data_IF_185776262711
#
_entry.id   IF_185776262711
#
_cell.length_a   1.000
_cell.length_b   1.000
_cell.length_c   1.000
_cell.angle_alpha   90.00
_cell.angle_beta   90.00
_cell.angle_gamma   90.00
#
_symmetry.space_group_name_H-M   'P 1'
#
loop_
_entity.id
_entity.type
_entity.pdbx_description
1 polymer ?
#
# COMPACT_ATOMS: atom_id res chain seq x y z
N UNK A 1 20.08 14.11 9.51
CA UNK A 1 19.96 13.43 8.45
C UNK A 1 19.98 12.30 8.76
N UNK A 2 18.82 11.05 8.55
CA UNK A 2 18.18 9.90 9.09
C UNK A 2 19.67 8.87 9.36
N UNK A 3 20.02 8.13 9.88
CA UNK A 3 20.89 7.29 9.84
C UNK A 3 20.51 5.77 9.16
N UNK A 4 21.35 4.93 8.38
CA UNK A 4 21.20 3.88 7.93
C UNK A 4 20.15 3.00 8.42
N UNK A 5 19.47 2.66 8.04
CA UNK A 5 18.68 1.12 8.45
C UNK A 5 19.09 0.30 9.02
N UNK A 6 20.11 -0.21 8.47
CA UNK A 6 21.03 -1.14 9.06
C UNK A 6 22.18 -1.06 10.01
N UNK A 7 22.30 0.59 10.43
CA UNK A 7 23.00 1.00 11.02
C UNK A 7 22.28 1.57 12.28
N UNK A 8 20.74 1.60 12.25
CA UNK A 8 19.96 2.14 13.44
C UNK A 8 19.51 0.70 14.73
N UNK A 9 20.43 1.49 15.71
CA UNK A 9 19.96 1.01 16.77
C UNK A 9 18.27 0.92 17.84
N UNK A 10 17.56 2.16 16.91
CA UNK A 10 16.36 2.16 17.11
C UNK A 10 15.08 3.00 15.95
N UNK A 11 14.57 2.34 16.03
CA UNK A 11 13.30 1.82 14.65
C UNK A 11 12.85 3.84 14.73
N UNK A 12 12.24 4.14 16.01
CA UNK A 12 11.36 5.70 16.12
C UNK A 12 12.31 6.30 15.41
N UNK A 13 13.55 6.27 15.26
CA UNK A 13 14.11 7.47 14.96
C UNK A 13 13.37 8.43 12.85
N UNK A 14 12.82 7.05 12.42
CA UNK A 14 11.89 6.67 11.52
C UNK A 14 10.96 7.28 11.16
N UNK A 15 10.31 7.56 12.39
CA UNK A 15 8.72 7.95 12.92
C UNK A 15 8.31 9.32 12.16
N UNK A 16 9.42 10.16 12.13
CA UNK A 16 9.45 11.35 11.43
C UNK A 16 9.18 11.05 9.41
N UNK A 17 9.57 10.09 9.29
CA UNK A 17 9.37 9.97 8.17
C UNK A 17 8.59 10.62 6.92
N UNK A 18 7.91 11.69 5.93
CA UNK A 18 7.37 11.64 5.64
C UNK A 18 6.43 10.82 4.38
N UNK A 19 5.23 11.17 4.11
CA UNK A 19 4.55 10.20 3.14
C UNK A 19 5.59 10.60 2.03
N UNK A 20 5.48 12.11 1.59
CA UNK A 20 6.32 12.82 0.45
C UNK A 20 7.54 12.81 0.76
N UNK A 21 8.32 11.97 -0.71
CA UNK A 21 9.97 12.24 -0.25
C UNK A 21 10.96 10.78 -1.76
N UNK A 22 12.34 11.21 -1.39
CA UNK A 22 12.91 10.41 -1.83
C UNK A 22 12.01 8.77 -1.25
N UNK A 23 12.47 7.60 -2.07
CA UNK A 23 12.74 6.17 -1.52
C UNK A 23 14.15 5.87 -0.87
N UNK A 24 14.06 5.48 0.71
CA UNK A 24 15.39 4.33 1.19
C UNK A 24 15.66 3.52 0.48
N UNK A 25 14.62 2.82 0.29
CA UNK A 25 14.72 1.35 -0.12
C UNK A 25 14.90 0.89 -1.86
N UNK A 26 15.46 0.13 -1.92
CA UNK A 26 15.49 0.09 -3.29
C UNK A 26 14.03 -0.92 -4.01
N UNK A 27 13.86 -1.34 -5.52
CA UNK A 27 12.58 -2.18 -5.62
C UNK A 27 13.40 -3.52 -5.79
N UNK A 28 14.59 -3.75 -5.42
CA UNK A 28 15.62 -5.22 -4.97
C UNK A 28 15.38 -5.36 -3.47
N UNK A 29 15.54 -4.53 -2.85
CA UNK A 29 15.02 -4.94 -1.20
C UNK A 29 14.06 -4.99 -0.84
N UNK A 30 13.03 -4.62 -1.65
CA UNK A 30 11.52 -4.84 -1.65
C UNK A 30 11.11 -6.10 -1.91
N UNK A 31 11.96 -6.62 -2.74
CA UNK A 31 11.39 -7.73 -3.71
C UNK A 31 12.38 -8.78 -2.65
N UNK A 32 13.30 -8.76 -2.28
CA UNK A 32 14.15 -9.99 -1.70
C UNK A 32 13.26 -9.51 -0.21
N UNK A 33 12.52 -8.73 0.33
CA UNK A 33 12.03 -8.77 1.70
C UNK A 33 10.70 -9.88 1.31
N UNK A 34 9.95 -9.96 0.29
CA UNK A 34 9.09 -10.69 -0.31
C UNK A 34 9.51 -12.27 -0.85
N UNK A 35 10.74 -12.73 -1.29
CA UNK A 35 11.24 -13.94 -1.46
C UNK A 35 11.51 -14.60 -0.29
N UNK A 36 11.88 -13.78 0.75
CA UNK A 36 12.63 -14.20 2.46
C UNK A 36 10.97 -14.51 2.72
N UNK A 37 9.95 -13.97 2.83
CA UNK A 37 8.87 -13.80 3.51
C UNK A 37 7.61 -15.19 3.11
N UNK A 38 7.90 -15.72 1.49
CA UNK A 38 7.48 -17.14 0.77
C UNK A 38 7.19 -17.54 1.43
N UNK A 39 7.88 -18.44 1.99
CA UNK A 39 7.83 -19.58 3.24
C UNK A 39 7.10 -19.73 4.29
N UNK A 40 7.01 -18.61 4.38
CA UNK A 40 6.29 -18.21 6.10
C UNK A 40 5.10 -18.28 5.47
N UNK A 41 4.42 -17.23 4.47
CA UNK A 41 3.31 -16.88 3.99
C UNK A 41 2.53 -18.00 3.81
N UNK A 42 3.48 -18.51 2.80
CA UNK A 42 2.71 -20.26 2.69
C UNK A 42 2.36 -21.29 3.44
N UNK A 43 3.18 -21.21 4.30
CA UNK A 43 2.79 -22.05 5.72
C UNK A 43 1.73 -21.44 6.73
N UNK A 44 1.88 -19.86 6.66
CA UNK A 44 0.48 -19.46 7.55
C UNK A 44 -0.55 -19.80 6.29
N UNK A 45 -0.82 -19.64 5.08
CA UNK A 45 -2.09 -19.76 4.60
C UNK A 45 -2.18 -21.70 4.41
N UNK A 46 -1.79 -22.40 4.24
CA UNK A 46 -2.33 -23.38 4.59
C UNK A 46 -2.32 -24.21 6.14
N UNK A 47 -2.04 -23.21 7.03
CA UNK A 47 -2.34 -23.37 8.28
C UNK A 47 -3.79 -23.12 9.19
N UNK A 48 -3.79 -21.34 8.51
CA UNK A 48 -4.98 -20.97 8.97
C UNK A 48 -6.16 -20.45 7.89
N UNK A 49 -5.85 -20.80 6.64
CA UNK A 49 -6.83 -20.60 5.78
C UNK A 49 -6.79 -21.53 4.07
N UNK A 50 -6.82 -22.65 4.66
CA UNK A 50 -6.41 -23.86 3.70
C UNK A 50 -7.66 -23.60 2.51
N UNK A 51 -8.99 -22.97 2.65
CA UNK A 51 -9.73 -23.13 1.56
C UNK A 51 -9.35 -22.14 0.72
N UNK A 52 -8.67 -21.14 1.45
CA UNK A 52 -8.06 -19.77 0.51
C UNK A 52 -7.03 -19.87 -0.64
N UNK A 53 -5.98 -20.95 0.22
CA UNK A 53 -4.74 -21.31 -0.44
C UNK A 53 -3.76 -20.34 -0.28
N UNK A 54 -2.31 -20.42 -0.64
CA UNK A 54 -1.27 -19.28 -1.18
C UNK A 54 -1.70 -18.66 -2.48
N UNK A 55 -1.52 -17.19 -2.34
CA UNK A 55 -1.89 -16.62 -3.90
C UNK A 55 -0.39 -16.25 -4.37
N UNK A 56 0.09 -16.55 -5.12
CA UNK A 56 1.83 -15.83 -5.30
C UNK A 56 1.69 -14.20 -5.34
N UNK A 57 2.82 -13.73 -4.95
CA UNK A 57 2.92 -11.98 -5.26
C UNK A 57 2.97 -11.54 -6.57
N UNK A 58 1.96 -10.42 -6.39
CA UNK A 58 2.20 -9.87 -8.01
C UNK A 58 3.52 -9.53 -8.74
N UNK A 59 3.32 -9.80 -10.26
CA UNK A 59 4.56 -9.71 -11.11
C UNK A 59 5.29 -8.13 -10.55
N UNK A 60 6.28 -7.94 -10.21
CA UNK A 60 6.99 -6.52 -10.37
C UNK A 60 6.65 -4.78 -9.49
N UNK A 61 5.58 -5.94 -8.58
CA UNK A 61 4.93 -4.88 -7.37
C UNK A 61 5.58 -3.87 -6.96
N UNK A 62 7.37 -4.92 -6.48
CA UNK A 62 8.14 -3.90 -5.78
C UNK A 62 8.59 -2.68 -6.52
N UNK A 63 8.93 -2.82 -7.84
CA UNK A 63 9.43 -2.29 -8.92
C UNK A 63 8.41 -1.00 -9.00
N UNK A 64 7.37 -1.63 -9.25
CA UNK A 64 5.72 -0.70 -9.67
C UNK A 64 5.43 0.34 -8.58
N UNK A 65 5.83 0.11 -7.26
CA UNK A 65 5.82 0.79 -6.16
C UNK A 65 6.45 2.06 -6.32
N UNK A 66 8.13 1.47 -6.49
CA UNK A 66 9.21 2.68 -6.65
C UNK A 66 8.92 3.53 -7.51
N UNK A 67 9.09 3.10 -9.04
CA UNK A 67 8.82 3.71 -10.17
C UNK A 67 7.74 4.87 -9.96
N UNK A 68 5.89 4.48 -9.54
CA UNK A 68 5.02 5.10 -9.56
C UNK A 68 5.08 6.20 -8.49
N UNK A 69 5.84 5.65 -6.83
CA UNK A 69 5.90 6.87 -5.85
C UNK A 69 6.68 8.26 -6.16
N UNK A 70 7.72 7.74 -7.33
CA UNK A 70 8.39 8.27 -7.45
C UNK A 70 7.68 9.59 -8.75
N UNK A 71 6.60 9.30 -9.47
CA UNK A 71 6.55 9.96 -10.57
C UNK A 71 5.40 11.09 -9.30
N UNK A 72 4.81 10.44 -8.43
CA UNK A 72 3.81 11.28 -6.97
C UNK A 72 4.79 12.40 -6.10
N UNK A 73 6.48 12.13 -6.57
CA UNK A 73 6.55 12.69 -5.17
C UNK A 73 6.70 11.92 -3.87
N UNK A 74 6.07 10.71 -4.18
CA UNK A 74 5.52 9.67 -2.74
C UNK A 74 6.62 8.92 -2.20
N UNK A 75 7.11 7.91 -0.87
CA UNK A 75 7.94 7.32 -0.95
C UNK A 75 7.15 6.07 -0.82
N UNK A 76 7.54 5.89 -2.57
CA UNK A 76 7.19 4.46 -2.83
C UNK A 76 7.35 2.77 -2.13
N UNK A 77 8.42 3.06 -1.25
CA UNK A 77 8.93 2.36 -0.36
C UNK A 77 8.42 1.91 0.70
N UNK A 78 8.18 2.87 1.52
CA UNK A 78 6.73 2.91 2.50
C UNK A 78 5.34 2.56 2.25
N UNK A 79 4.62 2.62 1.22
CA UNK A 79 3.68 2.66 0.76
C UNK A 79 3.53 1.08 0.02
N UNK A 80 4.50 0.42 -0.63
CA UNK A 80 4.77 -0.86 -0.92
C UNK A 80 4.77 -1.99 0.79
N UNK A 81 5.20 -1.21 1.82
CA UNK A 81 4.80 -1.92 3.18
C UNK A 81 3.56 -1.99 3.85
N UNK A 82 2.75 -0.19 3.60
CA UNK A 82 1.34 -0.28 4.15
C UNK A 82 0.46 -1.34 3.07
N UNK A 83 0.70 -1.64 1.73
CA UNK A 83 0.38 -2.29 0.98
C UNK A 83 0.67 -4.16 1.54
N UNK A 84 1.78 -4.04 1.92
CA UNK A 84 1.85 -5.54 2.61
C UNK A 84 0.87 -5.76 3.61
N UNK A 85 1.00 -4.28 4.60
CA UNK A 85 0.17 -4.79 5.99
C UNK A 85 -1.69 -5.46 5.41
N UNK A 86 -1.95 -4.14 4.66
CA UNK A 86 -2.71 -4.19 4.66
C UNK A 86 -3.98 -5.07 3.23
N UNK A 87 -3.01 -5.98 3.14
CA UNK A 87 -3.19 -6.74 2.00
C UNK A 87 -2.98 -8.36 3.07
N UNK A 88 -2.20 -8.76 3.89
CA UNK A 88 -1.32 -9.18 4.77
C UNK A 88 -0.54 -10.06 3.17
N UNK A 89 0.65 -9.90 2.86
CA UNK A 89 1.51 -9.90 2.37
C UNK A 89 0.46 -10.52 0.71
N UNK A 90 -0.05 -9.76 0.28
CA UNK A 90 -0.78 -9.58 -1.31
C UNK A 90 -1.49 -11.21 -1.04
N UNK A 91 -2.03 -11.53 0.04
CA UNK A 91 -3.24 -13.12 0.20
C UNK A 91 -4.23 -12.82 0.37
N UNK A 92 -4.85 -11.32 0.70
CA UNK A 92 -6.49 -10.83 0.85
C UNK A 92 -7.31 -11.61 1.74
N UNK A 93 -6.50 -11.69 3.13
CA UNK A 93 -7.93 -12.64 3.59
C UNK A 93 -9.02 -11.75 3.96
N UNK A 94 -9.25 -10.39 3.76
CA UNK A 94 -10.57 -9.80 3.99
C UNK A 94 -11.64 -9.94 2.68
N UNK A 95 -12.08 -9.16 2.65
CA UNK A 95 -13.87 -8.96 2.22
C UNK A 95 -13.01 -8.44 0.18
N UNK A 96 -12.16 -7.82 0.13
CA UNK A 96 -11.17 -7.85 -0.89
C UNK A 96 -10.53 -9.03 -0.98
N UNK A 97 -10.82 -8.83 -2.90
CA UNK A 97 -10.07 -10.10 -3.30
C UNK A 97 -8.48 -9.74 -4.35
N UNK A 98 -7.90 -10.95 -4.21
CA UNK A 98 -6.99 -10.37 -4.89
C UNK A 98 -6.71 -10.03 -6.54
N UNK A 99 -7.42 -10.54 -7.10
CA UNK A 99 -8.00 -10.17 -8.53
C UNK A 99 -8.70 -8.78 -8.44
N UNK A 100 -8.95 -7.95 -8.17
CA UNK A 100 -9.19 -6.37 -7.38
C UNK A 100 -8.33 -5.62 -7.53
N UNK A 101 -7.11 -5.93 -7.50
CA UNK A 101 -6.03 -5.13 -7.83
C UNK A 101 -6.05 -4.38 -6.70
N UNK A 102 -6.75 -3.94 -5.69
CA UNK A 102 -7.20 -3.35 -4.74
C UNK A 102 -5.92 -3.03 -3.35
N UNK A 103 -5.16 -2.49 -3.48
CA UNK A 103 -3.75 -2.79 -2.30
C UNK A 103 -3.69 -2.22 -0.67
N UNK A 104 -5.29 -1.32 -0.91
CA UNK A 104 -5.15 -1.00 -0.16
C UNK A 104 -6.57 -0.70 0.53
N UNK A 105 -7.48 -1.34 0.10
CA UNK A 105 -9.14 -1.23 0.52
C UNK A 105 -9.63 -0.20 0.10
N UNK A 106 -9.58 0.62 -0.52
CA UNK A 106 -10.20 1.24 -1.74
C UNK A 106 -11.66 1.27 -1.08
N UNK A 107 -12.15 2.24 -1.17
CA UNK A 107 -13.91 1.98 -1.16
C UNK A 107 -14.34 0.90 -0.84
N UNK A 108 -13.41 0.16 0.08
CA UNK A 108 -14.30 -1.27 1.18
C UNK A 108 -15.00 -0.64 2.40
N UNK A 109 -16.04 -0.19 2.38
CA UNK A 109 -17.06 -0.13 3.21
C UNK A 109 -17.19 -1.04 4.08
N UNK A 110 -16.71 -2.34 4.07
CA UNK A 110 -18.26 -3.47 4.56
C UNK A 110 -19.25 -3.66 4.14
N UNK A 111 -20.04 -2.84 3.34
CA UNK A 111 -21.08 -3.36 2.16
C UNK A 111 -20.92 -3.59 0.87
N UNK A 112 -21.48 -4.22 0.38
CA UNK A 112 -20.78 -5.00 -1.04
C UNK A 112 -21.41 -4.02 -1.84
N UNK A 113 -20.71 -3.67 -2.86
CA UNK A 113 -21.10 -2.56 -4.31
C UNK A 113 -22.29 -2.94 -4.96
N UNK A 114 -23.08 -1.88 -5.38
CA UNK A 114 -24.08 -2.42 -6.27
C UNK A 114 -23.87 -1.83 -7.26
N UNK A 115 -23.08 -1.02 -7.75
CA UNK A 115 -22.37 -0.80 -9.27
C UNK A 115 -22.79 0.49 -9.98
N UNK A 116 -23.46 1.67 -8.62
CA UNK A 116 -23.69 2.91 -8.94
C UNK A 116 -22.88 3.99 -7.95
N UNK A 117 -22.31 3.38 -7.35
CA UNK A 117 -21.01 4.12 -6.85
C UNK A 117 -20.68 5.07 -7.87
N UNK A 118 -19.87 6.21 -7.22
CA UNK A 118 -19.44 7.76 -7.65
C UNK A 118 -18.09 7.03 -8.37
N UNK A 119 -17.78 7.33 -9.78
CA UNK A 119 -16.25 7.20 -9.74
C UNK A 119 -15.67 8.21 -9.73
N UNK A 120 -16.57 9.42 -9.56
CA UNK A 120 -15.71 10.78 -9.89
C UNK A 120 -14.66 11.34 -10.45
N UNK A 121 -14.86 11.19 -12.14
CA UNK A 121 -13.83 11.49 -12.90
C UNK A 121 -13.24 9.86 -13.17
N UNK A 122 -12.60 9.17 -12.47
CA UNK A 122 -12.06 7.91 -12.83
C UNK A 122 -12.74 7.43 -14.12
N UNK A 123 -11.63 6.66 -14.90
CA UNK A 123 -11.89 6.20 -16.24
C UNK A 123 -13.07 4.72 -15.86
N UNK A 124 -14.10 4.11 -16.02
CA UNK A 124 -14.46 2.96 -15.65
C UNK A 124 -13.86 1.72 -16.49
N UNK A 125 -13.16 1.98 -17.61
CA UNK A 125 -12.52 1.12 -18.41
C UNK A 125 -11.44 0.75 -17.17
N UNK A 126 -10.40 0.93 -16.33
CA UNK A 126 -9.49 1.25 -15.24
C UNK A 126 -9.44 0.74 -13.70
N UNK A 127 -11.14 1.05 -13.63
CA UNK A 127 -11.34 1.05 -12.52
C UNK A 127 -13.13 0.90 -12.37
N UNK A 128 -13.35 0.02 -11.38
CA UNK A 128 -15.13 0.13 -11.37
C UNK A 128 -15.49 -0.62 -9.68
N UNK A 129 -16.72 -0.34 -9.47
CA UNK A 129 -17.43 -0.58 -8.16
C UNK A 129 -18.22 -1.80 -8.85
N UNK A 130 -17.82 -3.16 -8.60
CA UNK A 130 -18.33 -4.33 -9.09
C UNK A 130 -19.25 -4.64 -8.36
N UNK A 131 -20.85 -4.74 -9.01
CA UNK A 131 -22.02 -5.25 -7.89
C UNK A 131 -21.50 -6.56 -7.32
N UNK A 132 -21.85 -6.75 -5.97
CA UNK A 132 -21.62 -7.90 -5.06
C UNK A 132 -20.10 -7.73 -4.58
N UNK A 133 -19.53 -6.97 -4.79
CA UNK A 133 -18.09 -7.23 -4.90
C UNK A 133 -17.76 -6.34 -3.37
N UNK A 134 -17.00 -6.20 -2.86
CA UNK A 134 -16.36 -4.81 -1.63
C UNK A 134 -15.28 -4.37 -2.42
N UNK A 135 -15.22 -2.60 -2.05
CA UNK A 135 -14.16 -1.88 -2.68
C UNK A 135 -14.02 -1.75 -3.79
N UNK A 136 -13.10 -1.10 -4.75
CA UNK A 136 -12.64 -1.09 -6.03
C UNK A 136 -12.09 -2.18 -6.61
N UNK A 137 -12.26 -2.51 -7.81
CA UNK A 137 -11.33 -3.28 -9.00
C UNK A 137 -10.77 -2.28 -9.49
N UNK A 138 -9.66 -2.80 -9.62
CA UNK A 138 -8.75 -2.22 -11.20
C UNK A 138 -8.48 -3.51 -12.04
N UNK A 139 -8.25 -3.08 -13.44
CA UNK A 139 -7.83 -3.84 -14.30
C UNK A 139 -7.34 -4.36 -14.42
N UNK A 140 -5.75 -3.55 -13.71
CA UNK A 140 -4.26 -4.07 -13.88
C UNK A 140 -4.06 -3.42 -11.96
N UNK A 141 -2.80 -4.43 -12.27
CA UNK A 141 -2.08 -4.12 -10.81
C UNK A 141 -1.65 -2.90 -10.64
N UNK A 142 -0.69 -2.23 -11.83
CA UNK A 142 -0.55 -1.18 -12.29
C UNK A 142 -1.28 0.04 -12.01
N UNK A 143 -2.60 -0.03 -12.15
CA UNK A 143 -3.73 0.86 -11.73
C UNK A 143 -4.06 0.85 -9.90
N UNK A 144 -4.41 -0.25 -9.55
CA UNK A 144 -4.56 -0.34 -8.30
C UNK A 144 -2.95 -0.29 -7.78
N UNK A 145 -1.61 0.04 -7.65
CA UNK A 145 -0.98 0.56 -7.31
C UNK A 145 -0.88 1.92 -7.57
N UNK A 146 -1.24 2.59 -8.60
CA UNK A 146 -1.11 4.43 -8.56
C UNK A 146 -1.98 4.94 -7.91
N UNK A 147 -3.58 4.01 -7.44
CA UNK A 147 -4.56 4.72 -6.72
C UNK A 147 -4.10 4.82 -5.63
N UNK A 148 -3.37 3.38 -4.83
CA UNK A 148 -2.99 3.97 -3.98
C UNK A 148 -1.89 5.04 -3.64
N UNK A 149 -1.17 5.07 -4.48
CA UNK A 149 0.03 6.43 -4.26
C UNK A 149 -0.94 7.62 -4.59
N UNK A 150 -1.99 7.60 -5.14
CA UNK A 150 -2.75 9.03 -5.62
C UNK A 150 -3.58 9.48 -4.00
N UNK A 151 -3.93 8.36 -3.17
CA UNK A 151 -4.88 8.42 -2.15
C UNK A 151 -4.01 8.75 -1.05
N UNK A 152 -2.60 8.04 -1.12
CA UNK A 152 -1.50 8.92 -0.20
C UNK A 152 -0.87 10.08 -0.35
N UNK A 153 -1.20 10.35 -1.73
CA UNK A 153 -0.97 11.62 -2.32
C UNK A 153 -1.81 12.74 -1.84
N UNK A 154 -3.04 12.63 -1.57
CA UNK A 154 -4.80 13.22 -1.01
C UNK A 154 -4.12 13.56 0.55
N UNK A 155 -3.93 12.45 1.26
CA UNK A 155 -3.24 12.85 2.48
C UNK A 155 -2.12 13.70 2.45
N UNK A 156 -1.21 13.82 1.99
CA UNK A 156 0.36 14.07 2.44
C UNK A 156 0.08 15.56 1.82
N UNK A 157 -0.96 16.21 0.64
CA UNK A 157 -0.65 17.66 0.22
C UNK A 157 -1.66 17.76 -0.34
N UNK A 158 -1.93 19.32 -0.62
CA UNK A 158 -2.90 20.08 -1.18
C UNK A 158 -2.67 20.28 -2.36
N UNK A 159 -1.80 20.25 -3.28
CA UNK A 159 -1.23 20.34 -5.19
C UNK A 159 -2.30 19.39 -5.53
N UNK A 160 -2.75 19.73 -7.24
CA UNK A 160 -3.07 18.97 -7.73
C UNK A 160 -2.59 17.76 -8.29
N UNK A 161 -2.94 16.65 -9.19
CA UNK A 161 -2.07 15.58 -9.56
C UNK A 161 -0.94 16.05 -10.50
N UNK A 162 0.06 15.41 -10.88
CA UNK A 162 0.95 15.84 -11.76
C UNK A 162 0.11 15.91 -13.03
N UNK A 163 0.63 16.81 -13.94
CA UNK A 163 0.02 17.28 -15.31
C UNK A 163 -0.27 15.90 -16.20
N UNK A 164 0.51 15.02 -16.07
CA UNK A 164 0.74 14.16 -16.92
C UNK A 164 -0.03 12.90 -16.14
N UNK A 165 -0.61 12.37 -15.56
CA UNK A 165 -1.45 11.56 -14.32
C UNK A 165 -2.66 11.32 -14.47
N UNK A 166 -3.30 10.89 -14.98
CA UNK A 166 -4.68 10.65 -14.39
C UNK A 166 -5.10 10.13 -13.32
N UNK A 167 -6.40 10.33 -12.89
CA UNK A 167 -7.23 10.52 -11.58
C UNK A 167 -7.47 8.66 -11.90
N UNK A 168 -7.65 8.00 -10.57
CA UNK A 168 -7.59 6.23 -10.85
C UNK A 168 -8.30 6.22 -9.45
N UNK A 169 -8.19 6.97 -8.77
CA UNK A 169 -8.35 6.78 -6.90
C UNK A 169 -9.96 8.07 -6.96
N UNK A 170 -10.97 7.19 -7.17
CA UNK A 170 -12.48 7.71 -6.70
C UNK A 170 -13.14 8.54 -5.40
N UNK A 171 -11.96 8.09 -4.60
CA UNK A 171 -12.11 8.69 -3.58
C UNK A 171 -11.47 10.01 -3.21
N UNK A 172 -10.06 10.59 -3.71
CA UNK A 172 -9.24 11.65 -3.52
C UNK A 172 -9.85 12.82 -3.68
N UNK A 173 -11.34 13.37 -3.90
CA UNK A 173 -11.53 14.75 -3.22
C UNK A 173 -12.40 14.25 -1.76
N UNK A 174 -12.54 12.96 -1.30
CA UNK A 174 -12.95 12.53 -0.13
C UNK A 174 -12.44 13.21 0.85
N UNK A 175 -11.07 13.05 1.07
CA UNK A 175 -9.98 12.92 2.01
C UNK A 175 -9.64 14.49 2.14
N UNK A 176 -9.63 15.08 3.35
CA UNK A 176 -9.34 16.08 3.77
C UNK A 176 -8.08 16.20 3.37
N UNK A 177 -7.35 17.06 2.34
CA UNK A 177 -6.23 17.42 1.46
C UNK A 177 -5.06 17.75 3.12
N UNK A 178 -3.80 17.09 2.41
CA UNK A 178 -2.76 17.54 3.47
C UNK A 178 -2.47 17.42 5.24
N UNK A 179 -4.07 16.52 5.28
CA UNK A 179 -3.61 16.26 6.87
C UNK A 179 -3.07 15.58 7.28
N UNK A 180 -2.01 14.60 6.72
CA UNK A 180 -1.29 13.84 7.29
C UNK A 180 0.05 13.79 6.27
N UNK A 181 1.16 14.90 6.50
CA UNK A 181 2.59 14.24 5.75
C UNK A 181 3.30 13.91 6.36
N UNK A 182 3.30 12.95 7.44
CA UNK A 182 3.86 11.98 7.76
C UNK A 182 3.30 10.42 7.75
N UNK A 183 4.06 9.63 8.12
CA UNK A 183 3.18 8.10 8.29
C UNK A 183 2.75 7.85 9.32
N UNK A 184 3.11 8.49 10.14
CA UNK A 184 2.48 8.28 11.77
C UNK A 184 0.99 9.71 11.53
N UNK A 185 1.15 10.26 10.87
CA UNK A 185 -0.06 10.89 10.72
C UNK A 185 -1.39 10.49 10.41
N UNK A 186 -1.11 9.18 9.84
CA UNK A 186 -2.52 8.42 9.71
C UNK A 186 -3.24 7.38 10.27
N UNK A 187 -2.65 7.45 11.66
CA UNK A 187 -3.27 7.10 12.79
C UNK A 187 -4.36 7.94 13.13
N UNK A 188 -5.37 6.59 12.92
CA UNK A 188 -7.01 7.55 13.12
C UNK A 188 -7.71 8.15 12.24
N UNK A 189 -6.69 8.47 11.23
CA UNK A 189 -7.26 8.92 9.46
C UNK A 189 -7.42 7.66 8.33
N UNK A 190 -6.30 6.99 8.42
CA UNK A 190 -6.41 6.05 7.18
C UNK A 190 -6.82 4.44 8.33
N UNK A 191 -6.58 4.29 9.23
CA UNK A 191 -7.13 3.08 10.00
C UNK A 191 -7.82 3.75 11.57
N UNK A 192 -9.33 3.74 11.90
CA UNK A 192 -9.82 4.08 12.80
C UNK A 192 -10.12 2.57 14.12
N UNK A 193 -9.48 2.68 14.86
CA UNK A 193 -9.07 4.08 15.86
C UNK A 193 -7.60 3.73 15.92
N UNK A 194 -6.88 3.11 14.94
CA UNK A 194 -5.39 2.78 14.57
C UNK A 194 -4.81 3.09 15.04
N UNK A 195 -4.27 3.61 16.47
CA UNK A 195 -3.03 3.54 17.34
C UNK A 195 -2.03 2.87 16.90
N UNK A 196 -0.96 3.97 16.51
CA UNK A 196 0.21 2.99 16.08
C UNK A 196 0.14 2.15 14.69
N UNK A 197 -0.55 3.02 13.99
CA UNK A 197 -0.63 2.25 12.39
C UNK A 197 0.40 2.83 11.13
N UNK A 198 1.16 4.37 11.63
CA UNK A 198 1.77 4.08 11.22
C UNK A 198 3.15 3.80 11.31
N UNK A 199 3.63 4.01 12.69
CA UNK A 199 4.71 3.07 13.50
C UNK A 199 4.67 1.72 13.31
N UNK A 200 3.58 1.06 12.93
CA UNK A 200 3.51 -0.60 12.91
C UNK A 200 4.11 -0.46 11.19
N UNK A 201 3.44 0.77 10.28
CA UNK A 201 3.89 0.12 8.91
C UNK A 201 5.89 0.20 8.99
N UNK A 202 6.24 1.40 9.73
CA UNK A 202 8.08 1.59 9.55
C UNK A 202 8.06 0.38 10.40
N UNK A 203 7.71 -0.17 11.68
CA UNK A 203 8.74 -0.99 12.53
C UNK A 203 8.67 -2.54 11.92
N UNK A 204 7.56 -2.91 11.42
CA UNK A 204 7.20 -4.44 10.82
C UNK A 204 7.16 -4.63 9.50
N UNK A 205 7.42 -3.62 8.72
CA UNK A 205 7.16 -3.81 6.77
C UNK A 205 8.44 -3.36 6.49
N UNK A 206 8.73 -2.23 6.55
CA UNK A 206 9.50 -1.38 5.95
C UNK A 206 11.35 -1.44 6.79
N UNK A 207 10.67 -1.44 7.99
CA UNK A 207 12.24 -1.44 8.39
C UNK A 207 13.07 -2.83 8.38
N UNK A 208 11.77 -3.74 8.62
CA UNK A 208 12.22 -5.44 8.22
C UNK A 208 13.07 -5.65 7.28
N UNK A 209 12.22 -4.71 5.83
CA UNK A 209 12.54 -5.06 4.33
C UNK A 209 14.15 -4.46 4.56
N UNK A 210 14.31 -3.46 5.08
CA UNK A 210 15.65 -2.80 5.33
C UNK A 210 16.75 -3.19 5.73
N UNK A 211 16.50 -4.03 6.49
CA UNK A 211 17.40 -4.83 7.81
C UNK A 211 17.26 -6.15 7.56
N UNK A 212 16.98 -6.82 6.39
CA UNK A 212 16.91 -7.70 6.35
C UNK A 212 18.31 -8.56 6.02
N UNK A 213 18.96 -9.11 6.53
CA UNK A 213 20.30 -9.80 6.94
C UNK A 213 20.92 -11.37 5.46
N UNK A 214 21.59 -10.74 4.98
CA UNK A 214 21.50 -11.31 3.25
C UNK A 214 22.28 -12.64 3.87
N UNK A 215 22.59 -13.21 5.17
CA UNK A 215 22.91 -14.26 5.73
C UNK A 215 21.62 -15.75 5.93
N UNK A 216 20.47 -15.39 6.02
CA UNK A 216 19.37 -15.85 5.65
C UNK A 216 18.59 -16.69 4.92
N UNK A 217 19.09 -16.07 3.46
CA UNK A 217 18.92 -16.51 1.98
C UNK A 217 19.73 -18.08 1.83
#
# INVERSE_FOLDING_TARGET
>A
MLPDPSDAEDVSVYYSLTIQGENIATADDLQAYLDAKEDYVRRLMAEKYPEIGFTPFPENIAELYIEIGKKYNIRGDLAFAQAVKETGYFQFFGIVKPYQNNFCGLGATGVANTGEERMNGVDEDKAAYIPGMHGLSYTTVEYGVEAHIQHLYAYATTETLPDDCELLDPRFGYVKRGIAPLWTDLNGRWAVPGNGYGESIIEHYWFEAMTLDENIM
#
